data_IF_791461181124
#
_entry.id   IF_791461181124
#
_cell.length_a   1.000
_cell.length_b   1.000
_cell.length_c   1.000
_cell.angle_alpha   90.00
_cell.angle_beta   90.00
_cell.angle_gamma   90.00
#
_symmetry.space_group_name_H-M   'P 1'
#
loop_
_entity.id
_entity.type
_entity.pdbx_description
1 polymer ?
#
# COMPACT_ATOMS: atom_id res chain seq x y z
N UNK A 1 -11.51 -38.45 -119.54
CA UNK A 1 -11.72 -38.05 -118.54
C UNK A 1 -11.53 -38.41 -117.19
N UNK A 2 -11.48 -39.83 -117.11
CA UNK A 2 -11.53 -40.54 -116.16
C UNK A 2 -9.92 -40.59 -115.51
N UNK A 3 -9.00 -39.90 -115.67
CA UNK A 3 -7.88 -39.61 -114.85
C UNK A 3 -8.04 -38.17 -114.06
N UNK A 4 -8.87 -37.32 -115.11
CA UNK A 4 -8.94 -35.61 -114.28
C UNK A 4 -9.78 -36.07 -112.97
N UNK A 5 -11.24 -36.82 -113.31
CA UNK A 5 -11.75 -37.38 -111.83
C UNK A 5 -10.96 -37.90 -110.72
N UNK A 6 -9.99 -38.90 -111.03
CA UNK A 6 -9.64 -39.41 -109.86
C UNK A 6 -8.36 -38.50 -109.56
N UNK A 7 -7.46 -37.54 -110.12
CA UNK A 7 -7.25 -36.17 -109.65
C UNK A 7 -7.62 -35.41 -109.01
N UNK A 8 -9.01 -34.83 -109.03
CA UNK A 8 -9.81 -34.29 -108.53
C UNK A 8 -10.56 -34.88 -106.80
N UNK A 9 -10.31 -36.21 -106.75
CA UNK A 9 -11.18 -37.07 -106.13
C UNK A 9 -9.53 -37.46 -104.76
N UNK A 10 -8.57 -37.33 -105.57
CA UNK A 10 -7.52 -37.38 -104.47
C UNK A 10 -7.04 -36.22 -103.80
N UNK A 11 -7.07 -35.00 -104.74
CA UNK A 11 -6.77 -33.67 -103.97
C UNK A 11 -7.92 -33.51 -102.81
N UNK A 12 -9.25 -33.30 -103.29
CA UNK A 12 -10.67 -33.73 -101.90
C UNK A 12 -9.86 -34.71 -101.04
N UNK A 13 -9.77 -35.83 -101.26
CA UNK A 13 -9.40 -36.89 -100.07
C UNK A 13 -8.24 -35.82 -99.51
N UNK A 14 -6.79 -35.19 -99.76
CA UNK A 14 -5.93 -35.00 -99.07
C UNK A 14 -6.31 -33.86 -98.45
N UNK A 15 -7.34 -32.86 -98.87
CA UNK A 15 -8.24 -31.70 -98.47
C UNK A 15 -8.62 -32.23 -97.45
N UNK A 16 -9.16 -32.75 -97.40
CA UNK A 16 -10.37 -33.24 -96.10
C UNK A 16 -9.74 -33.43 -94.99
N UNK A 17 -8.51 -34.63 -95.34
CA UNK A 17 -7.54 -34.98 -94.36
C UNK A 17 -6.73 -34.07 -93.89
N UNK A 18 -6.28 -32.43 -94.68
CA UNK A 18 -5.29 -31.72 -94.21
C UNK A 18 -6.40 -30.83 -93.24
N UNK A 19 -7.55 -30.60 -93.24
CA UNK A 19 -8.92 -29.91 -92.89
C UNK A 19 -8.62 -30.10 -91.74
N UNK A 20 -9.24 -31.85 -91.41
CA UNK A 20 -9.51 -32.55 -90.40
C UNK A 20 -8.18 -32.16 -89.47
N UNK A 21 -7.08 -32.70 -90.02
CA UNK A 21 -5.71 -32.44 -89.35
C UNK A 21 -5.48 -31.24 -88.70
N UNK A 22 -5.54 -30.03 -89.02
CA UNK A 22 -5.36 -28.95 -88.90
C UNK A 22 -6.52 -28.54 -88.00
N UNK A 23 -7.87 -28.74 -88.42
CA UNK A 23 -8.79 -28.54 -86.65
C UNK A 23 -8.47 -29.65 -85.82
N UNK A 24 -8.26 -30.97 -85.75
CA UNK A 24 -7.43 -31.42 -84.73
C UNK A 24 -6.34 -30.95 -84.09
N UNK A 25 -5.44 -30.18 -84.60
CA UNK A 25 -4.25 -29.46 -84.13
C UNK A 25 -4.70 -28.59 -83.53
N UNK A 26 -5.70 -27.87 -83.74
CA UNK A 26 -6.06 -26.75 -83.44
C UNK A 26 -6.95 -26.71 -82.26
N UNK A 27 -7.57 -27.71 -82.01
CA UNK A 27 -8.27 -28.22 -80.80
C UNK A 27 -7.16 -28.86 -79.88
N UNK A 28 -6.01 -29.40 -80.10
CA UNK A 28 -4.85 -29.81 -79.31
C UNK A 28 -4.33 -28.15 -78.94
N UNK A 29 -4.32 -27.67 -78.97
CA UNK A 29 -3.57 -26.63 -79.32
C UNK A 29 -4.28 -25.72 -77.65
N UNK A 30 -5.99 -25.65 -78.16
CA UNK A 30 -6.91 -24.54 -77.34
C UNK A 30 -6.62 -25.78 -76.24
N UNK A 31 -6.83 -27.25 -76.26
CA UNK A 31 -6.91 -28.13 -75.24
C UNK A 31 -5.32 -28.03 -74.05
N UNK A 32 -4.40 -27.99 -75.05
CA UNK A 32 -3.17 -27.79 -74.10
C UNK A 32 -3.14 -26.51 -73.37
N UNK A 33 -3.18 -25.31 -74.41
CA UNK A 33 -3.68 -24.18 -73.28
C UNK A 33 -4.28 -23.97 -72.27
N UNK A 34 -5.69 -24.69 -72.37
CA UNK A 34 -6.91 -24.55 -71.51
C UNK A 34 -6.09 -25.17 -70.57
N UNK A 35 -5.59 -26.50 -70.75
CA UNK A 35 -4.74 -27.02 -69.48
C UNK A 35 -3.39 -26.44 -68.68
N UNK A 36 -2.92 -25.69 -69.45
CA UNK A 36 -1.55 -24.70 -69.06
C UNK A 36 -2.29 -23.60 -68.21
N UNK A 37 -3.30 -22.98 -68.43
CA UNK A 37 -3.98 -21.87 -67.94
C UNK A 37 -4.97 -22.46 -66.64
N UNK A 38 -5.38 -23.84 -66.94
CA UNK A 38 -5.63 -24.39 -66.00
C UNK A 38 -5.01 -24.22 -64.25
N UNK A 39 -3.39 -25.08 -64.64
CA UNK A 39 -2.51 -25.75 -63.68
C UNK A 39 -1.46 -24.19 -63.53
N UNK A 40 -1.71 -23.24 -63.95
CA UNK A 40 -1.73 -22.00 -63.53
C UNK A 40 -2.41 -21.54 -62.69
N UNK A 41 -3.75 -21.78 -62.88
CA UNK A 41 -4.71 -21.10 -62.28
C UNK A 41 -4.84 -22.07 -60.56
N UNK A 42 -4.17 -23.25 -60.49
CA UNK A 42 -4.17 -24.41 -60.01
C UNK A 42 -2.70 -23.92 -58.91
N UNK A 43 -1.59 -23.50 -59.63
CA UNK A 43 -0.46 -23.04 -58.63
C UNK A 43 -0.56 -21.68 -58.17
N UNK A 44 -1.72 -20.81 -58.54
CA UNK A 44 -2.32 -19.57 -57.85
C UNK A 44 -3.07 -19.79 -56.76
N UNK A 45 -4.02 -20.84 -56.84
CA UNK A 45 -4.77 -21.14 -55.84
C UNK A 45 -3.70 -22.16 -54.52
N UNK A 46 -3.12 -22.18 -54.88
CA UNK A 46 -2.15 -22.89 -53.74
C UNK A 46 -1.50 -22.33 -53.34
N UNK A 47 -0.83 -21.30 -53.61
CA UNK A 47 0.16 -20.08 -53.02
C UNK A 47 -0.86 -18.91 -52.31
N UNK A 48 -2.41 -18.89 -52.73
CA UNK A 48 -3.46 -18.15 -51.63
C UNK A 48 -3.76 -18.84 -50.67
N UNK A 49 -3.90 -20.67 -50.73
CA UNK A 49 -4.07 -21.24 -49.58
C UNK A 49 -2.69 -21.22 -48.48
N UNK A 50 -1.38 -21.09 -49.24
CA UNK A 50 -0.65 -21.29 -48.13
C UNK A 50 -0.67 -20.48 -47.76
N UNK A 51 -0.76 -18.78 -48.54
CA UNK A 51 -0.66 -17.72 -47.45
C UNK A 51 -2.14 -17.64 -46.41
N UNK A 52 -2.79 -17.89 -46.46
CA UNK A 52 -4.31 -18.38 -45.65
C UNK A 52 -3.71 -19.37 -44.49
N UNK A 53 -3.36 -19.99 -45.03
CA UNK A 53 -2.54 -21.17 -43.96
C UNK A 53 -1.40 -20.22 -42.67
N UNK A 54 -0.50 -19.42 -43.25
CA UNK A 54 0.36 -18.64 -42.39
C UNK A 54 -0.23 -17.33 -41.75
N UNK A 55 -1.63 -16.91 -42.44
CA UNK A 55 -2.47 -15.92 -41.59
C UNK A 55 -3.34 -16.66 -41.10
N UNK A 56 -3.56 -17.88 -40.84
CA UNK A 56 -4.06 -18.32 -39.50
C UNK A 56 -3.30 -18.51 -38.59
N UNK A 57 -2.35 -18.94 -38.43
CA UNK A 57 -0.95 -18.98 -37.80
C UNK A 57 -0.33 -17.85 -36.83
N UNK A 58 -0.30 -17.10 -37.98
CA UNK A 58 -0.16 -15.25 -37.09
C UNK A 58 -1.52 -14.89 -36.21
N UNK A 59 -2.93 -15.13 -36.85
CA UNK A 59 -4.10 -15.07 -36.01
C UNK A 59 -3.80 -15.70 -34.61
N UNK A 60 -3.49 -17.31 -34.39
CA UNK A 60 -3.25 -17.93 -33.66
C UNK A 60 -2.19 -17.43 -32.34
N UNK A 61 -1.21 -16.53 -32.92
CA UNK A 61 0.02 -16.06 -32.20
C UNK A 61 -0.66 -14.83 -31.65
N UNK A 62 -1.55 -14.02 -32.16
CA UNK A 62 -2.18 -12.97 -31.93
C UNK A 62 -3.16 -13.50 -30.58
N UNK A 63 -4.13 -14.32 -30.69
CA UNK A 63 -5.05 -14.71 -29.72
C UNK A 63 -4.25 -14.99 -28.58
N UNK A 64 -3.01 -16.01 -28.42
CA UNK A 64 -2.16 -16.11 -27.37
C UNK A 64 -1.37 -14.60 -26.60
N UNK A 65 -1.47 -13.94 -28.19
CA UNK A 65 -0.60 -12.35 -27.68
C UNK A 65 -1.47 -11.94 -26.59
N UNK A 66 -3.11 -11.54 -26.94
CA UNK A 66 -4.47 -10.87 -26.16
C UNK A 66 -3.86 -12.30 -25.05
N UNK A 67 -4.19 -13.66 -24.56
CA UNK A 67 -4.65 -13.86 -23.48
C UNK A 67 -3.63 -13.54 -22.57
N UNK A 68 -2.14 -13.62 -23.05
CA UNK A 68 -1.01 -13.40 -22.20
C UNK A 68 -1.31 -11.70 -21.19
N UNK A 69 -1.98 -10.86 -22.20
CA UNK A 69 -2.12 -9.29 -21.75
C UNK A 69 -3.10 -9.44 -21.03
N UNK A 70 -4.60 -10.04 -21.29
CA UNK A 70 -5.59 -10.40 -20.15
C UNK A 70 -5.15 -11.08 -18.99
N UNK A 71 -4.32 -11.93 -19.07
CA UNK A 71 -3.45 -12.36 -17.55
C UNK A 71 -2.75 -11.55 -17.26
N UNK A 72 -1.88 -10.70 -17.62
CA UNK A 72 -1.04 -9.35 -16.99
C UNK A 72 -2.08 -8.62 -16.67
N UNK A 73 -3.24 -8.27 -17.59
CA UNK A 73 -3.96 -7.42 -16.61
C UNK A 73 -4.89 -7.43 -15.36
N UNK A 74 -5.09 -8.85 -15.45
CA UNK A 74 -5.50 -9.34 -14.70
C UNK A 74 -4.78 -9.29 -13.23
N UNK A 75 -3.43 -9.66 -13.11
CA UNK A 75 -2.20 -9.22 -11.92
C UNK A 75 -2.01 -8.11 -11.79
N UNK A 76 -2.55 -7.17 -12.57
CA UNK A 76 -2.32 -5.89 -12.25
C UNK A 76 -3.18 -5.23 -11.85
N UNK A 77 -4.04 -5.36 -11.53
CA UNK A 77 -5.67 -5.21 -11.48
C UNK A 77 -5.86 -5.88 -9.40
N UNK A 78 -5.26 -6.95 -9.72
CA UNK A 78 -5.31 -8.14 -8.25
C UNK A 78 -3.99 -7.16 -7.45
N UNK A 79 -2.55 -6.62 -8.11
CA UNK A 79 -1.64 -6.08 -7.21
C UNK A 79 -2.29 -4.71 -6.85
N UNK A 80 -3.58 -3.71 -7.88
CA UNK A 80 -3.50 -2.61 -7.22
C UNK A 80 -4.75 -2.94 -6.78
N UNK A 81 -5.65 -3.56 -6.59
CA UNK A 81 -6.53 -3.77 -5.39
C UNK A 81 -5.36 -3.91 -4.04
N UNK A 82 -4.61 -4.90 -3.74
CA UNK A 82 -3.87 -5.00 -2.65
C UNK A 82 -3.05 -3.49 -2.73
N UNK A 83 -2.92 -2.81 -3.13
CA UNK A 83 -1.94 -1.56 -2.98
C UNK A 83 -2.81 -0.71 -2.38
N UNK A 84 -4.00 -0.56 -3.31
CA UNK A 84 -5.17 0.35 -2.10
C UNK A 84 -5.75 -0.07 -0.92
N UNK A 85 -6.06 -1.52 -0.85
CA UNK A 85 -6.51 -1.79 0.68
C UNK A 85 -5.05 -1.64 1.85
N UNK A 86 -3.46 -1.48 0.89
CA UNK A 86 -2.94 -1.47 2.01
C UNK A 86 -2.45 0.30 2.48
N UNK A 87 -2.95 1.47 1.25
CA UNK A 87 -3.13 2.55 1.46
C UNK A 87 -4.18 3.10 2.43
N UNK A 88 -5.35 2.23 2.52
CA UNK A 88 -6.21 2.52 2.91
C UNK A 88 -6.54 2.28 4.48
N UNK A 89 -5.02 1.17 4.72
CA UNK A 89 -4.77 0.98 6.15
C UNK A 89 -3.81 2.03 7.06
N UNK A 90 -3.02 2.62 6.09
CA UNK A 90 -2.08 3.78 6.29
C UNK A 90 -2.74 5.07 6.51
N UNK A 91 -4.05 5.46 5.81
CA UNK A 91 -4.64 6.01 5.83
C UNK A 91 -5.41 5.81 7.06
N UNK A 92 -5.69 5.32 7.68
CA UNK A 92 -6.71 4.44 9.25
C UNK A 92 -5.52 4.92 10.12
N UNK A 93 -4.52 4.05 9.88
CA UNK A 93 -3.42 4.62 11.16
C UNK A 93 -2.63 5.83 11.18
N UNK A 94 -3.03 6.58 10.05
CA UNK A 94 -2.67 8.23 10.45
C UNK A 94 -3.95 8.82 10.97
N UNK A 95 -5.02 8.37 11.00
CA UNK A 95 -5.76 9.43 11.34
C UNK A 95 -6.10 8.89 13.15
N UNK A 96 -5.67 7.75 13.36
CA UNK A 96 -5.23 7.18 14.61
C UNK A 96 -4.34 8.02 15.82
N UNK A 97 -3.14 8.30 14.84
CA UNK A 97 -2.20 8.76 15.42
C UNK A 97 -2.59 10.26 15.81
N UNK A 98 -3.21 10.98 14.37
CA UNK A 98 -4.09 12.35 14.83
C UNK A 98 -4.49 12.58 16.05
N UNK A 99 -5.67 11.34 16.32
CA UNK A 99 -6.43 11.29 17.41
C UNK A 99 -5.07 11.50 18.71
N UNK A 100 -4.53 10.30 18.93
CA UNK A 100 -3.03 10.17 19.49
C UNK A 100 -3.33 11.20 20.10
N UNK A 101 -2.76 12.21 18.94
CA UNK A 101 -1.41 14.06 19.72
C UNK A 101 -2.62 14.48 20.21
N UNK A 102 -3.94 14.63 19.49
CA UNK A 102 -4.99 15.53 20.08
C UNK A 102 -4.88 15.07 21.27
N UNK A 103 -5.10 13.79 21.87
CA UNK A 103 -5.37 13.26 23.11
C UNK A 103 -3.81 13.96 24.01
N UNK A 104 -2.91 13.48 23.55
CA UNK A 104 -1.49 14.12 24.22
C UNK A 104 -1.34 15.35 24.74
N UNK A 105 -2.29 16.55 23.42
CA UNK A 105 -1.99 18.25 23.45
C UNK A 105 -3.14 18.23 24.80
N UNK A 106 -4.31 17.59 24.85
CA UNK A 106 -5.37 17.60 26.08
C UNK A 106 -4.71 16.79 27.18
N UNK A 107 -4.05 15.71 27.06
CA UNK A 107 -3.32 15.09 29.03
C UNK A 107 -2.38 16.54 29.40
N UNK A 108 -1.85 17.20 28.66
CA UNK A 108 -0.24 18.02 28.41
C UNK A 108 -1.03 19.12 28.90
N UNK A 109 -2.30 19.66 28.31
CA UNK A 109 -2.85 20.75 28.79
C UNK A 109 -3.42 20.69 30.45
N UNK A 110 -4.21 19.73 30.59
CA UNK A 110 -4.35 19.24 31.96
C UNK A 110 -3.73 19.52 33.06
N UNK A 111 -2.16 18.60 32.66
CA UNK A 111 -1.19 18.49 33.61
C UNK A 111 -0.50 19.55 33.47
N UNK A 112 -0.22 20.64 33.25
CA UNK A 112 -0.22 22.30 33.15
C UNK A 112 -1.01 22.72 34.10
N UNK A 113 -2.45 22.77 33.76
CA UNK A 113 -3.25 23.48 34.75
C UNK A 113 -3.23 22.39 36.38
N UNK A 114 -3.06 21.28 36.60
CA UNK A 114 -3.29 20.90 37.62
C UNK A 114 -1.46 21.14 38.59
N UNK A 115 -0.68 20.95 37.96
CA UNK A 115 0.70 21.76 38.36
C UNK A 115 0.30 23.14 38.50
N UNK A 116 -0.37 24.22 37.87
CA UNK A 116 -0.43 25.20 38.48
C UNK A 116 -1.16 24.94 39.87
N UNK A 117 -2.46 24.60 39.88
CA UNK A 117 -3.18 24.38 41.22
C UNK A 117 -2.19 24.12 41.97
N UNK A 118 -1.34 23.47 42.17
CA UNK A 118 -0.56 22.05 43.30
C UNK A 118 0.37 23.34 43.44
N UNK A 119 1.10 24.64 42.46
CA UNK A 119 2.01 24.88 43.22
C UNK A 119 1.57 26.53 44.00
N UNK A 120 0.02 26.62 43.21
CA UNK A 120 -0.73 27.82 44.28
C UNK A 120 -0.79 27.14 45.54
N UNK A 121 -1.25 26.16 45.66
CA UNK A 121 -1.88 25.32 47.18
C UNK A 121 -0.88 25.18 47.60
N UNK A 122 0.53 25.28 47.19
CA UNK A 122 2.16 25.04 48.25
C UNK A 122 2.38 26.61 48.41
N UNK A 123 2.11 27.41 47.57
CA UNK A 123 2.58 29.05 47.89
C UNK A 123 1.46 29.65 49.31
N UNK A 124 0.14 28.42 49.19
CA UNK A 124 -0.71 29.06 49.89
C UNK A 124 -0.14 28.44 51.75
N UNK A 125 -0.01 27.32 51.48
CA UNK A 125 0.68 26.91 52.50
C UNK A 125 2.08 27.24 53.44
N UNK A 126 2.79 27.81 52.49
CA UNK A 126 3.98 28.78 52.82
C UNK A 126 3.83 29.50 54.19
N UNK A 127 2.72 30.81 54.44
CA UNK A 127 2.70 31.56 55.17
C UNK A 127 2.18 30.73 56.48
N UNK A 128 1.44 29.65 56.62
CA UNK A 128 1.21 28.99 57.56
C UNK A 128 2.81 27.88 57.84
N UNK A 129 3.38 27.15 57.38
CA UNK A 129 4.70 26.89 57.66
C UNK A 129 5.73 27.60 58.40
N UNK A 130 5.90 28.89 57.97
CA UNK A 130 6.40 30.27 58.71
C UNK A 130 5.85 30.21 60.14
N UNK A 131 4.77 29.82 60.16
CA UNK A 131 4.10 30.52 61.40
C UNK A 131 4.40 29.63 62.29
N UNK A 132 3.88 27.81 61.57
CA UNK A 132 4.74 27.05 62.84
C UNK A 132 5.90 26.76 63.14
N UNK A 133 6.86 27.76 62.30
CA UNK A 133 8.43 27.30 62.65
C UNK A 133 8.37 28.58 63.55
N UNK A 134 8.09 30.12 63.47
CA UNK A 134 7.76 30.80 64.54
C UNK A 134 7.60 30.75 66.22
N UNK A 135 5.61 29.27 66.01
CA UNK A 135 5.37 29.01 67.23
C UNK A 135 6.58 27.81 67.65
N UNK A 136 7.10 27.31 67.07
CA UNK A 136 8.01 26.44 67.63
C UNK A 136 9.20 26.82 68.37
N UNK A 137 9.91 27.93 67.45
CA UNK A 137 11.09 29.14 67.85
C UNK A 137 10.56 29.52 69.16
N UNK A 138 8.96 30.07 69.68
CA UNK A 138 8.56 31.05 70.87
C UNK A 138 8.64 28.94 71.88
N UNK A 139 8.15 28.21 71.38
CA UNK A 139 7.74 27.33 72.44
C UNK A 139 9.41 26.95 72.99
N UNK A 140 10.34 26.80 72.34
CA UNK A 140 11.37 26.22 72.46
C UNK A 140 11.91 27.36 73.69
N UNK A 141 11.96 28.99 73.14
CA UNK A 141 12.34 29.97 74.09
C UNK A 141 11.63 29.69 75.39
N UNK A 142 9.90 29.93 75.42
CA UNK A 142 9.49 29.43 76.76
C UNK A 142 10.22 27.90 77.84
N UNK A 143 10.23 27.57 76.88
CA UNK A 143 10.77 25.97 77.67
C UNK A 143 11.72 26.28 78.15
N UNK A 144 12.87 27.10 77.43
CA UNK A 144 14.46 27.32 78.14
C UNK A 144 14.30 28.49 79.64
N UNK A 145 13.40 29.62 79.02
CA UNK A 145 12.65 30.36 80.44
C UNK A 145 12.35 29.46 81.44
N UNK A 146 11.45 28.67 81.46
CA UNK A 146 10.69 27.76 82.42
C UNK A 146 11.39 26.82 83.09
N UNK A 147 12.73 26.09 82.53
CA UNK A 147 13.84 25.55 82.97
C UNK A 147 14.83 26.54 83.66
N UNK A 148 14.64 27.73 83.41
CA UNK A 148 15.69 29.04 84.41
C UNK A 148 15.20 29.22 85.54
N UNK A 149 13.67 29.20 85.29
CA UNK A 149 12.82 29.42 86.92
C UNK A 149 12.87 28.79 87.46
N UNK A 150 12.34 27.19 87.10
CA UNK A 150 12.87 25.78 87.39
C UNK A 150 13.73 25.96 88.42
N UNK A 151 14.46 26.19 87.98
CA UNK A 151 16.36 26.17 88.41
C UNK A 151 16.56 27.54 89.48
N UNK A 152 15.90 28.21 89.18
CA UNK A 152 16.13 29.51 90.34
C UNK A 152 15.35 29.35 91.69
N UNK A 153 13.89 28.62 91.37
CA UNK A 153 13.15 28.45 92.35
C UNK A 153 13.66 26.99 93.19
N UNK A 154 14.02 26.36 92.83
CA UNK A 154 15.16 25.05 93.35
C UNK A 154 16.18 26.05 94.20
N UNK A 155 17.04 26.42 93.76
CA UNK A 155 17.98 27.09 94.43
C UNK A 155 17.47 28.06 95.75
N UNK A 156 16.12 28.71 95.37
CA UNK A 156 15.67 29.45 96.18
C UNK A 156 15.01 28.84 97.41
N UNK A 157 14.51 27.26 97.42
CA UNK A 157 13.69 26.88 98.54
C UNK A 157 14.97 26.25 99.17
N UNK A 158 16.32 25.27 98.52
CA UNK A 158 17.23 24.68 98.97
C UNK A 158 17.52 25.91 99.89
N UNK A 159 17.92 26.84 99.55
CA UNK A 159 18.51 28.65 100.49
C UNK A 159 17.48 28.87 101.93
N UNK A 160 16.15 28.25 101.72
CA UNK A 160 15.15 28.49 102.86
C UNK A 160 15.23 27.68 103.38
N UNK A 161 15.73 26.12 102.75
CA UNK A 161 15.66 24.83 103.92
C UNK A 161 17.15 25.21 104.33
N UNK A 162 17.84 25.45 104.24
CA UNK A 162 19.43 26.24 105.12
C UNK A 162 18.97 27.04 106.08
N UNK A 163 17.85 28.26 105.87
CA UNK A 163 18.20 28.99 106.61
C UNK A 163 16.64 28.52 108.08
N UNK A 164 15.92 27.80 107.42
CA UNK A 164 15.18 27.22 108.41
C UNK A 164 15.43 25.57 108.28
N UNK A 165 16.42 25.70 109.25
CA UNK A 165 16.80 24.10 108.74
C UNK A 165 16.24 22.93 110.25
N UNK A 166 14.89 22.17 109.41
CA UNK A 166 14.53 21.55 110.40
C UNK A 166 13.43 22.17 111.24
N UNK A 167 11.98 22.92 110.91
CA UNK A 167 11.03 22.73 111.99
C UNK A 167 10.95 21.11 111.79
N UNK A 168 10.69 20.62 112.69
CA UNK A 168 10.11 19.11 112.48
C UNK A 168 8.77 19.86 112.90
N UNK A 169 8.37 19.80 111.81
CA UNK A 169 6.32 19.46 112.72
C UNK A 169 6.43 18.34 113.82
N UNK A 170 6.32 19.36 115.07
CA UNK A 170 6.38 18.23 115.89
C UNK A 170 5.86 17.13 116.18
N UNK A 171 6.68 15.89 116.98
CA UNK A 171 6.03 15.14 117.71
C UNK A 171 5.91 15.94 119.44
#
# INVERSE_FOLDING_TARGET
MIRKAFSILGILLLSGVLINGITMTQHLKKIHAGLEDNLVSIQKLNQVQAAIIHKNEEINKMVSTVDNINKGLDQTIDRTNKTLALLTQVVDLNADSLRLNNDMIGYSSNSKNKISTLNQSLKELSPYMTQLDNMLKNLSKTAQEDQKHMNELLKSTESLNNKTPGVELGR
#
